data_IF_253304932693
#
_entry.id   IF_253304932693
#
_cell.length_a   1.000
_cell.length_b   1.000
_cell.length_c   1.000
_cell.angle_alpha   90.00
_cell.angle_beta   90.00
_cell.angle_gamma   90.00
#
_symmetry.space_group_name_H-M   'P 1'
#
loop_
_entity.id
_entity.type
_entity.pdbx_description
1 polymer ?
#
# COMPACT_ATOMS: atom_id res chain seq x y z
N UNK A 1 -10.41 4.15 5.52
CA UNK A 1 -9.46 3.02 4.82
C UNK A 1 -8.21 3.60 4.64
N UNK A 2 -7.25 2.92 5.16
CA UNK A 2 -5.88 2.95 5.06
C UNK A 2 -5.16 2.20 4.46
N UNK A 3 -4.19 2.28 3.36
CA UNK A 3 -3.92 1.81 2.68
C UNK A 3 -2.30 1.44 2.28
N UNK A 4 -1.67 0.45 2.72
CA UNK A 4 0.07 0.40 2.85
C UNK A 4 -0.07 -0.44 0.89
N UNK A 5 1.03 0.49 0.25
CA UNK A 5 1.32 -0.42 -1.08
C UNK A 5 2.68 -0.45 -0.85
N UNK A 6 2.80 -1.68 -1.30
CA UNK A 6 4.12 -2.70 -0.87
C UNK A 6 4.93 -2.60 -2.66
N UNK A 7 6.00 -2.27 -2.55
CA UNK A 7 6.30 -2.32 -4.16
C UNK A 7 6.29 -0.71 -5.41
N UNK A 8 7.74 -0.23 -5.37
CA UNK A 8 7.12 0.86 -5.81
C UNK A 8 8.66 1.66 -6.72
N UNK A 9 7.84 0.04 -7.78
CA UNK A 9 8.03 0.40 -9.10
C UNK A 9 7.04 1.13 -10.28
N UNK A 10 6.54 1.70 -11.28
CA UNK A 10 5.47 2.18 -12.37
C UNK A 10 4.53 2.12 -12.23
N UNK A 11 4.42 0.86 -11.31
CA UNK A 11 2.90 0.65 -11.26
C UNK A 11 2.42 1.22 -9.56
N UNK A 12 3.08 0.65 -8.73
CA UNK A 12 3.46 1.39 -6.90
C UNK A 12 3.06 2.78 -7.45
N UNK A 13 4.20 3.15 -7.86
CA UNK A 13 4.17 4.83 -7.55
C UNK A 13 2.92 5.35 -8.59
N UNK A 14 2.30 4.86 -10.11
CA UNK A 14 1.41 5.23 -10.43
C UNK A 14 0.06 5.29 -9.60
N UNK A 15 -0.02 3.90 -8.86
CA UNK A 15 -0.95 3.44 -7.71
C UNK A 15 -1.44 4.50 -6.64
N UNK A 16 -0.12 4.98 -6.08
CA UNK A 16 0.18 5.84 -4.72
C UNK A 16 -0.51 7.31 -6.03
N UNK A 17 0.06 7.69 -6.92
CA UNK A 17 -0.29 9.33 -7.09
C UNK A 17 -1.62 9.13 -7.90
N UNK A 18 -2.77 8.19 -8.15
CA UNK A 18 -4.07 8.10 -8.53
C UNK A 18 -4.55 8.28 -7.49
N UNK A 19 -4.30 7.36 -6.14
CA UNK A 19 -5.17 7.38 -4.95
C UNK A 19 -5.23 8.33 -4.02
N UNK A 20 -4.17 9.45 -4.21
CA UNK A 20 -3.79 10.41 -3.88
C UNK A 20 -4.90 11.78 -4.19
N UNK A 21 -4.38 11.72 -5.83
CA UNK A 21 -5.00 12.92 -6.74
C UNK A 21 -6.48 12.83 -6.60
N UNK A 22 -7.08 11.69 -6.60
CA UNK A 22 -8.53 11.18 -6.64
C UNK A 22 -9.33 11.05 -5.22
N UNK A 23 -8.62 10.83 -3.59
CA UNK A 23 -9.05 10.67 -2.80
C UNK A 23 -10.03 11.44 -2.33
N UNK A 24 -10.53 12.96 -2.97
CA UNK A 24 -11.68 13.34 -2.70
C UNK A 24 -12.82 12.79 -2.96
N UNK A 25 -12.75 12.19 -4.37
CA UNK A 25 -14.22 11.67 -5.39
C UNK A 25 -13.98 10.29 -4.63
N UNK A 26 -13.02 9.64 -4.50
CA UNK A 26 -12.91 8.09 -4.19
C UNK A 26 -13.56 7.91 -2.71
N UNK A 27 -13.04 8.69 -1.87
CA UNK A 27 -13.92 8.80 -0.31
C UNK A 27 -15.28 9.14 -0.15
N UNK A 28 -15.53 10.20 -1.21
CA UNK A 28 -17.43 10.29 -1.62
C UNK A 28 -18.30 9.11 -2.12
N UNK A 29 -17.56 8.14 -2.99
CA UNK A 29 -18.19 6.89 -3.70
C UNK A 29 -18.27 6.06 -2.62
N UNK A 30 -17.36 5.91 -1.65
CA UNK A 30 -17.17 4.59 -0.89
C UNK A 30 -17.96 5.33 0.49
N UNK A 31 -18.28 6.32 0.39
CA UNK A 31 -18.50 7.13 2.04
C UNK A 31 -17.94 6.81 3.07
N UNK A 32 -16.54 6.89 3.01
CA UNK A 32 -15.96 6.75 4.05
C UNK A 32 -14.20 7.37 3.50
N UNK A 33 -13.11 7.82 4.53
CA UNK A 33 -12.02 8.15 3.67
C UNK A 33 -11.18 6.97 3.22
N UNK A 34 -10.60 7.85 2.04
CA UNK A 34 -9.43 6.77 1.90
C UNK A 34 -8.35 7.42 1.53
N UNK A 35 -7.25 6.72 1.92
CA UNK A 35 -5.85 7.53 2.19
C UNK A 35 -4.88 6.42 2.19
N UNK A 36 -3.60 6.66 1.68
CA UNK A 36 -2.45 5.96 1.42
C UNK A 36 -1.62 6.48 2.54
N UNK A 37 -1.42 5.40 3.33
CA UNK A 37 -0.43 5.69 4.45
C UNK A 37 0.94 5.13 4.28
N UNK A 38 1.19 4.01 3.89
CA UNK A 38 2.89 3.47 3.39
C UNK A 38 2.92 3.41 2.04
N UNK A 39 4.10 4.10 1.84
CA UNK A 39 5.08 3.46 0.20
C UNK A 39 6.10 2.81 0.99
N UNK A 40 6.20 1.37 0.86
CA UNK A 40 7.18 0.51 0.52
C UNK A 40 8.07 0.17 -0.65
N UNK A 41 9.39 0.25 -0.41
CA UNK A 41 10.40 -0.31 -1.32
C UNK A 41 12.02 -0.25 -0.62
N UNK A 42 12.22 -0.96 -1.65
CA UNK A 42 14.11 -1.51 -1.28
C UNK A 42 14.34 0.26 -1.62
N UNK A 43 14.52 0.87 -2.74
CA UNK A 43 14.38 2.27 -3.38
C UNK A 43 14.11 3.38 -2.64
N UNK A 44 14.39 4.56 -1.94
CA UNK A 44 13.86 5.62 -1.67
C UNK A 44 13.62 6.50 -3.04
N UNK A 45 12.25 6.57 -2.76
CA UNK A 45 11.82 7.55 -4.01
C UNK A 45 11.09 8.92 -3.63
N UNK A 46 10.71 9.77 -3.94
CA UNK A 46 9.78 10.84 -3.60
C UNK A 46 8.28 10.29 -3.62
N UNK A 47 7.87 10.73 -2.74
CA UNK A 47 6.46 10.25 -2.61
C UNK A 47 5.16 11.48 -1.93
N UNK A 48 3.80 11.19 -2.40
CA UNK A 48 3.32 12.53 -2.09
C UNK A 48 3.26 12.44 -0.71
N UNK A 49 3.06 14.28 -0.29
CA UNK A 49 3.38 14.89 1.20
C UNK A 49 1.76 13.42 1.96
N UNK A 50 2.64 13.30 3.09
CA UNK A 50 1.80 12.76 4.29
C UNK A 50 1.88 11.03 3.78
N UNK A 51 2.37 10.50 3.04
CA UNK A 51 2.96 9.24 2.55
C UNK A 51 3.84 8.93 3.17
N UNK A 52 4.38 7.95 4.38
CA UNK A 52 5.46 7.53 5.08
C UNK A 52 6.61 6.65 4.18
N UNK A 53 7.20 6.56 3.93
CA UNK A 53 8.16 5.69 3.03
C UNK A 53 8.88 4.85 4.03
N UNK A 54 9.14 3.74 3.72
CA UNK A 54 9.48 2.53 4.45
C UNK A 54 10.78 1.58 3.26
N UNK A 55 11.41 0.68 3.72
CA UNK A 55 11.73 -0.17 3.18
C UNK A 55 11.47 -1.67 3.54
N UNK A 56 10.88 -1.84 4.96
CA UNK A 56 10.81 -3.24 5.61
C UNK A 56 9.25 -3.45 5.51
N UNK A 57 8.79 -4.13 4.91
CA UNK A 57 7.48 -4.43 4.34
C UNK A 57 6.50 -5.08 5.90
N UNK A 58 7.42 -5.52 6.88
CA UNK A 58 7.02 -5.82 7.87
C UNK A 58 6.07 -4.96 9.09
N UNK A 59 6.90 -3.20 8.98
CA UNK A 59 6.22 -1.73 9.10
C UNK A 59 4.85 -2.15 8.42
N UNK A 60 4.69 -2.12 7.23
CA UNK A 60 3.11 -1.72 6.84
C UNK A 60 2.01 -3.29 7.34
N UNK A 61 2.42 -4.34 6.81
CA UNK A 61 1.55 -5.48 6.95
C UNK A 61 1.74 -5.64 8.79
N UNK A 62 1.79 -5.15 9.90
CA UNK A 62 1.34 -5.17 10.80
C UNK A 62 1.13 -3.70 11.94
N UNK A 63 0.83 -2.77 10.74
CA UNK A 63 0.21 -1.82 11.30
C UNK A 63 -1.14 -2.07 11.56
N UNK A 64 -1.55 -1.89 12.57
CA UNK A 64 -3.08 -2.34 12.84
C UNK A 64 -4.08 -0.90 12.10
N UNK A 65 -3.67 0.10 12.03
CA UNK A 65 -4.29 1.42 10.75
C UNK A 65 -4.46 0.93 9.53
N UNK A 66 -3.43 -0.28 9.10
CA UNK A 66 -3.52 -0.16 7.59
C UNK A 66 -4.66 -1.33 7.70
N UNK A 67 -5.67 -1.26 6.08
CA UNK A 67 -6.96 -1.97 6.23
C UNK A 67 -6.30 -2.87 5.43
N UNK A 68 -5.84 -2.19 3.67
CA UNK A 68 -5.69 -2.80 2.95
C UNK A 68 -3.81 -2.77 2.81
N UNK A 69 -3.49 -4.08 2.21
CA UNK A 69 -2.11 -4.18 1.45
C UNK A 69 -2.10 -4.23 0.21
N UNK A 70 -1.77 -3.32 -0.81
CA UNK A 70 -1.41 -3.77 -2.18
C UNK A 70 0.19 -4.24 -2.28
N UNK A 71 0.17 -5.14 -3.12
CA UNK A 71 1.11 -5.76 -3.18
C UNK A 71 1.63 -5.93 -5.32
N UNK A 72 2.59 -5.20 -5.13
CA UNK A 72 3.43 -5.18 -6.50
C UNK A 72 4.93 -5.29 -6.43
N UNK A 73 5.48 -6.04 -6.15
CA UNK A 73 7.03 -6.56 -5.80
C UNK A 73 7.28 -7.11 -7.43
N UNK A 74 6.44 -7.82 -7.70
CA UNK A 74 6.31 -9.01 -8.51
C UNK A 74 7.42 -10.43 -8.08
N UNK A 75 7.98 -11.20 -8.79
CA UNK A 75 7.94 -12.83 -8.63
C UNK A 75 6.87 -13.33 -7.48
N UNK A 76 7.44 -14.49 -7.40
CA UNK A 76 6.39 -15.57 -6.23
C UNK A 76 7.05 -15.84 -4.73
N UNK A 77 8.19 -15.56 -4.69
CA UNK A 77 8.75 -15.91 -2.99
C UNK A 77 8.32 -14.79 -2.50
N UNK A 78 9.28 -13.77 -2.24
CA UNK A 78 8.62 -12.41 -1.17
C UNK A 78 7.64 -11.78 -1.39
N UNK A 79 6.87 -12.17 -2.76
CA UNK A 79 5.66 -11.41 -2.55
C UNK A 79 4.20 -12.80 -2.07
N UNK A 80 4.68 -13.63 -2.14
CA UNK A 80 3.60 -14.87 -1.59
C UNK A 80 3.72 -14.59 0.28
N UNK A 81 4.87 -14.80 0.57
CA UNK A 81 5.26 -14.20 1.95
C UNK A 81 4.69 -13.06 2.79
N UNK A 82 4.70 -11.88 1.88
CA UNK A 82 4.03 -10.69 1.92
C UNK A 82 2.15 -10.94 2.23
N UNK A 83 1.59 -11.30 1.00
CA UNK A 83 0.41 -11.97 0.86
C UNK A 83 -0.05 -12.58 2.19
N UNK A 84 0.37 -13.94 2.55
CA UNK A 84 0.03 -14.98 3.44
C UNK A 84 0.05 -14.36 4.53
N UNK A 85 1.24 -13.22 5.02
CA UNK A 85 1.50 -12.28 6.41
C UNK A 85 0.42 -11.63 6.75
N UNK A 86 -0.06 -10.59 5.47
CA UNK A 86 -1.13 -9.76 5.51
C UNK A 86 -2.46 -10.21 5.63
N UNK A 87 -2.97 -11.48 5.42
CA UNK A 87 -4.16 -12.37 5.32
C UNK A 87 -4.23 -12.61 6.95
N UNK A 88 -2.56 -13.06 7.51
CA UNK A 88 -2.68 -13.56 8.64
C UNK A 88 -2.98 -12.52 10.09
N UNK A 89 -2.43 -11.57 9.16
CA UNK A 89 -3.06 -9.95 10.44
C UNK A 89 -3.99 -9.36 9.72
N UNK A 90 -5.21 -10.09 9.13
CA UNK A 90 -6.53 -9.77 8.98
C UNK A 90 -6.82 -8.64 7.74
N UNK A 91 -5.69 -7.92 7.58
CA UNK A 91 -5.54 -7.42 6.09
C UNK A 91 -6.20 -7.85 4.83
N UNK A 92 -7.28 -6.90 4.06
CA UNK A 92 -7.43 -7.39 2.73
C UNK A 92 -5.98 -6.91 1.79
N UNK A 93 -6.29 -7.86 0.76
CA UNK A 93 -5.13 -7.34 -0.10
C UNK A 93 -5.41 -7.73 -1.64
N UNK A 94 -5.01 -6.99 -2.36
CA UNK A 94 -4.97 -6.63 -3.86
C UNK A 94 -3.31 -6.71 -4.48
N UNK A 95 -3.11 -7.88 -5.45
CA UNK A 95 -1.78 -8.08 -6.01
C UNK A 95 -2.41 -7.91 -7.58
N UNK A 96 -0.69 -7.59 -8.33
CA UNK A 96 -0.83 -7.60 -9.75
C UNK A 96 0.33 -8.53 -10.28
#
# INVERSE_FOLDING_TARGET
MKIGVIGLGTVGYGVIEILTNEKERLSKVINEEVSVKYGCGLEKIDLPEGIIYTDDFHTVINDEEVDVVVELIGGITVAKTIILEAIKNKKHVVTA
#
